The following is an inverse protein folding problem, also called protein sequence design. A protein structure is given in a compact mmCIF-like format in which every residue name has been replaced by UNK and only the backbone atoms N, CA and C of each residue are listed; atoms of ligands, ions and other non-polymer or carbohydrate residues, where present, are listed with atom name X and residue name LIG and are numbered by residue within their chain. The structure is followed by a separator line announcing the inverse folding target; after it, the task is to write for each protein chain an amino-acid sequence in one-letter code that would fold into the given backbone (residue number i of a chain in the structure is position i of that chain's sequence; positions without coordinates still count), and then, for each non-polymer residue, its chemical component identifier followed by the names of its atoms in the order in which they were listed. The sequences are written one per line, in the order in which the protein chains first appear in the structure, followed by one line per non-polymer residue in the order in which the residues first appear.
data_IF_006763191406
#
_entry.id   IF_006763191406
#
_cell.length_a   1.000
_cell.length_b   1.000
_cell.length_c   1.000
_cell.angle_alpha   90.00
_cell.angle_beta   90.00
_cell.angle_gamma   90.00
#
_symmetry.space_group_name_H-M   'P 1'
#
loop_
_entity.id
_entity.type
_entity.pdbx_description
1 polymer ?
#
# COMPACT_ATOMS: atom_id res chain seq x y z
N UNK A 1 -31.09 2.62 -10.26
CA UNK A 1 -30.87 1.75 -8.96
C UNK A 1 -29.28 1.84 -8.73
N UNK A 2 -28.93 2.71 -7.30
CA UNK A 2 -28.48 3.21 -6.66
C UNK A 2 -28.02 2.09 -5.78
N UNK A 3 -27.76 1.14 -5.54
CA UNK A 3 -27.06 0.41 -4.19
C UNK A 3 -25.67 0.91 -4.21
N UNK A 4 -26.03 2.08 -3.61
CA UNK A 4 -24.55 2.88 -3.01
C UNK A 4 -24.50 2.43 -1.43
N UNK A 5 -23.45 1.80 -1.55
CA UNK A 5 -23.44 1.58 0.06
C UNK A 5 -21.97 2.72 0.28
N UNK A 6 -22.92 3.43 1.00
CA UNK A 6 -22.58 4.57 1.34
C UNK A 6 -23.05 4.23 3.03
N UNK A 7 -22.00 3.42 3.15
CA UNK A 7 -21.85 3.56 5.15
C UNK A 7 -21.34 4.78 5.32
N UNK A 8 -21.33 5.16 6.25
CA UNK A 8 -20.96 6.31 6.94
C UNK A 8 -19.32 5.87 7.03
N UNK A 9 -18.67 4.94 7.54
CA UNK A 9 -17.82 4.38 7.79
C UNK A 9 -17.05 4.13 6.63
N UNK A 10 -17.27 4.11 5.01
CA UNK A 10 -16.73 3.71 4.32
C UNK A 10 -16.07 5.64 3.77
N UNK A 11 -16.90 6.56 3.86
CA UNK A 11 -16.95 7.47 3.77
C UNK A 11 -15.51 8.30 4.46
N UNK A 12 -15.51 7.88 5.93
CA UNK A 12 -15.00 8.45 6.91
C UNK A 12 -13.41 7.59 6.61
N UNK A 13 -13.40 6.13 6.05
CA UNK A 13 -12.10 5.90 5.85
C UNK A 13 -11.30 6.12 4.83
N UNK A 14 -12.03 6.79 3.41
CA UNK A 14 -11.73 7.06 2.25
C UNK A 14 -11.63 8.59 2.88
N UNK A 15 -12.16 9.77 3.71
CA UNK A 15 -11.31 10.58 4.24
C UNK A 15 -10.07 10.67 4.71
N UNK A 16 -9.91 9.67 5.91
CA UNK A 16 -9.07 9.34 6.27
C UNK A 16 -7.61 8.37 5.92
N UNK A 17 -7.86 8.18 4.22
CA UNK A 17 -6.87 7.82 3.32
C UNK A 17 -6.43 9.12 2.68
N UNK A 18 -7.16 9.69 2.55
CA UNK A 18 -6.81 11.27 2.04
C UNK A 18 -6.08 11.98 2.60
N UNK A 19 -6.46 12.19 4.05
CA UNK A 19 -5.50 12.77 5.00
C UNK A 19 -4.31 11.59 5.06
N UNK A 20 -3.85 10.81 4.55
CA UNK A 20 -2.27 10.10 4.79
C UNK A 20 -1.85 10.82 3.43
N UNK A 21 -1.93 11.10 2.82
CA UNK A 21 -1.49 11.43 1.44
C UNK A 21 -0.30 11.86 1.23
N UNK A 22 -0.23 12.92 2.78
CA UNK A 22 0.82 13.68 2.56
C UNK A 22 1.79 13.32 4.32
N UNK A 23 1.34 12.45 4.30
CA UNK A 23 1.73 11.85 5.88
C UNK A 23 3.01 11.10 5.80
N UNK A 24 3.83 11.05 6.37
CA UNK A 24 5.21 10.20 6.84
C UNK A 24 5.28 8.65 7.05
N UNK A 25 4.08 8.07 7.29
CA UNK A 25 4.05 6.53 7.45
C UNK A 25 3.90 5.74 6.55
N UNK A 26 3.88 4.22 6.83
CA UNK A 26 3.76 3.30 5.58
C UNK A 26 2.67 3.30 4.88
N UNK A 27 1.82 3.66 5.47
CA UNK A 27 0.30 4.12 4.81
C UNK A 27 0.21 4.81 3.82
N UNK A 28 1.13 5.92 4.19
CA UNK A 28 0.80 7.63 3.26
C UNK A 28 1.79 6.53 1.92
N UNK A 29 3.05 6.30 2.69
CA UNK A 29 3.85 5.82 0.96
C UNK A 29 3.56 4.68 0.06
N UNK A 30 2.77 3.64 1.07
CA UNK A 30 1.58 3.00 -0.10
C UNK A 30 0.91 3.88 -0.61
N UNK A 31 -0.21 4.83 -0.56
CA UNK A 31 -0.84 5.75 -1.20
C UNK A 31 0.20 6.13 -2.51
N UNK A 32 1.06 7.15 -2.00
CA UNK A 32 1.81 7.51 -2.73
C UNK A 32 2.34 6.80 -4.25
N UNK A 33 2.77 5.72 -4.36
CA UNK A 33 3.10 4.96 -4.57
C UNK A 33 2.41 4.03 -5.58
N UNK A 34 1.02 4.01 -5.12
CA UNK A 34 0.08 3.42 -5.98
C UNK A 34 -0.84 4.57 -6.51
N UNK A 35 -1.12 6.07 -6.34
CA UNK A 35 -1.05 6.78 -7.14
C UNK A 35 -0.41 7.38 -7.91
N UNK A 36 1.00 7.09 -7.71
CA UNK A 36 1.94 7.52 -9.28
C UNK A 36 1.74 6.29 -10.67
N UNK A 37 1.39 5.09 -9.88
CA UNK A 37 1.01 3.60 -10.96
C UNK A 37 -0.15 3.81 -11.80
N UNK A 38 -1.43 3.91 -10.77
CA UNK A 38 -2.91 4.01 -11.28
C UNK A 38 -4.03 5.16 -11.41
N UNK A 39 -3.33 6.25 -10.34
CA UNK A 39 -4.22 7.18 -10.46
C UNK A 39 -4.91 7.87 -8.45
N UNK A 40 -4.97 8.64 -8.30
CA UNK A 40 -5.50 9.12 -7.23
C UNK A 40 -6.28 8.12 -7.00
N UNK A 41 -7.37 8.31 -7.20
CA UNK A 41 -8.63 7.78 -7.00
C UNK A 41 -8.59 6.46 -6.17
N UNK A 42 -8.45 5.41 -7.70
CA UNK A 42 -8.27 4.13 -7.25
C UNK A 42 -7.03 3.96 -5.74
N UNK A 43 -6.16 4.81 -5.45
CA UNK A 43 -5.04 4.85 -4.48
C UNK A 43 -6.06 5.50 -3.59
N UNK A 44 -7.41 5.87 -3.26
CA UNK A 44 -8.15 6.19 -1.67
C UNK A 44 -8.49 4.96 -1.80
N UNK A 45 -9.27 4.55 -2.59
CA UNK A 45 -10.19 3.67 -2.22
C UNK A 45 -9.36 1.90 -1.78
N UNK A 46 -8.02 1.86 -2.19
CA UNK A 46 -7.20 0.91 -2.10
C UNK A 46 -6.77 0.75 -0.54
N UNK A 47 -6.56 2.11 -0.29
CA UNK A 47 -5.82 2.40 0.67
C UNK A 47 -6.87 2.63 1.95
N UNK A 48 -8.18 3.19 1.84
CA UNK A 48 -9.27 2.78 2.38
C UNK A 48 -9.70 1.50 3.28
N UNK A 49 -9.52 0.72 2.12
CA UNK A 49 -9.71 -1.18 2.24
C UNK A 49 -8.49 -1.13 3.06
N UNK A 50 -7.09 -1.12 2.66
CA UNK A 50 -5.90 -1.57 3.85
C UNK A 50 -6.03 -1.20 5.37
N UNK A 51 -7.29 -0.02 5.66
CA UNK A 51 -7.27 0.57 6.72
C UNK A 51 -8.34 -0.23 7.67
N UNK A 52 -9.40 0.02 6.65
CA UNK A 52 -10.24 -1.42 7.01
C UNK A 52 -10.03 -2.60 7.85
N UNK A 53 -8.72 -3.34 6.85
CA UNK A 53 -8.61 -4.61 7.44
C UNK A 53 -7.96 -4.32 8.43
N UNK A 54 -6.74 -3.42 8.95
CA UNK A 54 -5.98 -3.02 9.99
C UNK A 54 -7.39 -2.70 10.78
N UNK A 55 -7.83 -1.91 11.01
CA UNK A 55 -8.75 -2.08 12.06
C UNK A 55 -9.64 -3.16 12.25
N UNK A 56 -10.30 -3.63 11.26
CA UNK A 56 -10.61 -5.56 11.86
C UNK A 56 -9.78 -6.40 12.41
N UNK A 57 -8.46 -6.40 12.23
CA UNK A 57 -7.31 -7.15 12.50
C UNK A 57 -7.23 -6.61 13.92
N UNK A 58 -7.23 -5.34 14.29
CA UNK A 58 -6.94 -4.89 15.29
C UNK A 58 -8.58 -5.49 16.57
N UNK A 59 -9.55 -5.19 16.43
CA UNK A 59 -10.56 -5.38 16.58
C UNK A 59 -11.23 -7.20 16.61
N UNK A 60 -10.39 -7.68 16.24
CA UNK A 60 -10.96 -9.35 15.67
C UNK A 60 -10.12 -9.70 16.40
N UNK A 61 -8.94 -9.40 16.92
CA UNK A 61 -7.64 -10.21 17.37
C UNK A 61 -6.59 -9.74 18.22
N UNK A 62 -7.06 -8.09 18.62
CA UNK A 62 -6.21 -7.69 19.59
C UNK A 62 -5.02 -7.10 18.74
N UNK A 63 -4.57 -7.44 17.68
CA UNK A 63 -3.09 -7.20 16.48
C UNK A 63 -3.00 -5.34 16.37
N UNK A 64 -1.98 -4.97 17.48
CA UNK A 64 -1.76 -3.74 17.12
C UNK A 64 -1.46 -2.93 16.02
N UNK A 65 -1.83 -1.97 15.55
CA UNK A 65 -0.69 -1.52 13.98
C UNK A 65 -0.03 -0.47 14.47
N UNK A 66 1.73 -1.33 14.23
CA UNK A 66 2.78 -0.10 14.70
C UNK A 66 3.14 0.57 13.41
N UNK A 67 3.06 1.73 13.42
CA UNK A 67 3.87 2.46 11.80
C UNK A 67 5.27 2.51 12.29
N UNK A 68 5.58 1.42 10.81
CA UNK A 68 7.24 1.41 9.92
C UNK A 68 7.96 2.49 9.57
N UNK A 69 7.16 3.39 9.66
CA UNK A 69 7.69 4.78 8.40
C UNK A 69 7.65 4.24 6.93
N UNK A 70 7.30 5.71 6.36
CA UNK A 70 7.68 5.44 5.10
C UNK A 70 9.06 4.58 4.54
N UNK A 71 10.17 4.84 4.82
CA UNK A 71 11.08 4.51 4.52
C UNK A 71 11.68 2.99 4.69
N UNK A 72 10.69 2.47 5.72
CA UNK A 72 11.09 1.18 6.09
C UNK A 72 10.09 0.62 4.73
N UNK A 73 8.83 1.29 4.52
CA UNK A 73 7.97 0.46 3.75
C UNK A 73 8.64 0.68 2.37
N UNK A 74 9.39 1.82 2.35
CA UNK A 74 9.75 1.56 0.81
C UNK A 74 10.69 0.57 0.10
N UNK A 75 12.14 0.25 1.54
CA UNK A 75 13.03 -0.74 1.49
C UNK A 75 12.57 -1.93 0.93
N UNK A 76 11.77 -2.09 1.52
CA UNK A 76 10.62 -3.90 1.98
C UNK A 76 10.22 -3.77 0.37
N UNK A 77 10.05 -2.78 -0.04
CA UNK A 77 9.08 -2.66 -1.61
C UNK A 77 10.21 -3.30 -2.78
N UNK A 78 10.77 -2.29 -2.37
CA UNK A 78 12.23 -2.29 -3.29
C UNK A 78 13.19 -3.58 -3.44
N UNK A 79 13.39 -4.45 -1.98
CA UNK A 79 13.05 -5.78 -2.04
C UNK A 79 12.44 -7.09 -2.66
N UNK A 80 11.60 -6.53 -2.89
CA UNK A 80 10.49 -7.53 -3.57
C UNK A 80 10.24 -7.08 -4.80
N UNK A 81 10.42 -6.02 -5.06
CA UNK A 81 10.86 -5.45 -6.67
C UNK A 81 11.86 -6.26 -7.10
N UNK A 82 13.22 -6.14 -6.74
CA UNK A 82 14.49 -7.06 -7.38
C UNK A 82 14.21 -8.52 -6.79
N UNK A 83 13.93 -8.66 -5.35
CA UNK A 83 13.30 -10.55 -6.08
C UNK A 83 12.34 -10.83 -7.17
N UNK A 84 11.33 -10.44 -7.45
CA UNK A 84 10.44 -10.33 -8.65
C UNK A 84 11.03 -10.02 -9.97
N UNK A 85 11.96 -9.20 -10.00
CA UNK A 85 13.12 -9.10 -10.85
C UNK A 85 13.79 -10.12 -11.52
N UNK A 86 14.59 -10.45 -10.78
CA UNK A 86 15.43 -11.80 -10.34
C UNK A 86 14.57 -12.91 -10.68
N UNK A 87 13.39 -13.56 -10.44
CA UNK A 87 12.75 -14.07 -10.87
C UNK A 87 12.45 -14.24 -12.10
N UNK A 88 11.75 -13.55 -12.50
CA UNK A 88 11.67 -13.04 -14.41
C UNK A 88 12.91 -13.36 -14.81
N UNK A 89 13.95 -12.70 -14.76
CA UNK A 89 15.10 -13.31 -15.41
C UNK A 89 15.73 -14.35 -15.30
N UNK A 90 15.42 -15.35 -14.43
CA UNK A 90 15.36 -16.79 -14.52
C UNK A 90 14.55 -17.65 -14.98
N UNK A 91 13.27 -17.02 -15.28
CA UNK A 91 12.20 -17.34 -16.14
C UNK A 91 12.75 -17.59 -17.61
N UNK A 92 13.20 -16.56 -17.83
CA UNK A 92 13.60 -16.06 -19.61
C UNK A 92 14.91 -16.84 -19.68
N UNK A 93 15.51 -17.25 -18.71
CA UNK A 93 17.35 -18.07 -18.90
C UNK A 93 18.01 -16.61 -18.81
N UNK A 94 18.03 -15.78 -18.26
CA UNK A 94 18.91 -14.55 -18.01
C UNK A 94 19.22 -14.80 -16.15
N UNK A 95 20.33 -14.19 -15.76
CA UNK A 95 20.61 -13.73 -14.38
C UNK A 95 20.61 -12.39 -14.29
N UNK A 96 20.09 -11.66 -13.09
CA UNK A 96 19.90 -10.72 -12.95
C UNK A 96 21.34 -9.96 -11.95
N UNK A 97 22.14 -9.63 -12.31
CA UNK A 97 23.71 -8.85 -11.67
C UNK A 97 23.21 -7.72 -11.49
N UNK A 98 23.59 -6.92 -10.19
CA UNK A 98 23.72 -6.01 -9.90
C UNK A 98 24.99 -4.79 -10.74
N UNK A 99 24.61 -3.84 -11.37
CA UNK A 99 25.47 -2.98 -12.03
C UNK A 99 26.16 -2.17 -10.84
N UNK A 100 27.35 -2.15 -10.61
CA UNK A 100 28.36 -1.49 -10.00
C UNK A 100 28.31 0.24 -11.05
N UNK A 101 27.36 1.16 -9.84
CA UNK A 101 27.32 2.48 -10.84
C UNK A 101 27.73 3.37 -9.01
#
# INVERSE_FOLDING_TARGET
KRNSASTRVAAALRMAALALRRSATALGAYYRRLARRIGGDVAVFATARKLATLIYRLLRWGQPYVDEGAEAFEKRYRQQHIKGLAARAKELGFQLKPTTT
#
